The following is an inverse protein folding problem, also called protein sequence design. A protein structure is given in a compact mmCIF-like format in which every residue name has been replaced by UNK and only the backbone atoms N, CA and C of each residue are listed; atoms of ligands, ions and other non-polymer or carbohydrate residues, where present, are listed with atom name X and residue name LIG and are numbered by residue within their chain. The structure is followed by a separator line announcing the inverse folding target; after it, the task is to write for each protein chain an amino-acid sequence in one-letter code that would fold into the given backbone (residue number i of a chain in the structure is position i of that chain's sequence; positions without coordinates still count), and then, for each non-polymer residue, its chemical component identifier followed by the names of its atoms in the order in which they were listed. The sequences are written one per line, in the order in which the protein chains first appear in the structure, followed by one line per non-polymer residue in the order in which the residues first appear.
data_IF_644966928335
#
_entry.id   IF_644966928335
#
_cell.length_a   1.000
_cell.length_b   1.000
_cell.length_c   1.000
_cell.angle_alpha   90.00
_cell.angle_beta   90.00
_cell.angle_gamma   90.00
#
_symmetry.space_group_name_H-M   'P 1'
#
loop_
_entity.id
_entity.type
_entity.pdbx_description
1 polymer ?
#
# COMPACT_ATOMS: atom_id res chain seq x y z
N UNK A 1 -11.63 -24.79 -25.37
CA UNK A 1 -10.74 -23.56 -25.25
C UNK A 1 -10.79 -22.80 -25.84
N UNK A 2 -11.69 -21.18 -25.82
CA UNK A 2 -11.79 -20.18 -26.43
C UNK A 2 -10.38 -19.77 -27.10
N UNK A 3 -10.63 -19.55 -28.81
CA UNK A 3 -9.73 -19.79 -30.03
C UNK A 3 -9.48 -18.24 -30.00
N UNK A 4 -8.05 -18.05 -29.47
CA UNK A 4 -7.24 -16.50 -29.58
C UNK A 4 -7.55 -16.18 -30.63
N UNK A 5 -8.01 -15.02 -30.32
CA UNK A 5 -8.33 -13.61 -31.45
C UNK A 5 -7.43 -13.47 -32.45
N UNK A 6 -8.09 -13.85 -34.10
CA UNK A 6 -6.73 -13.42 -34.62
C UNK A 6 -5.90 -12.39 -34.75
N UNK A 7 -6.46 -11.45 -34.51
CA UNK A 7 -5.66 -9.76 -33.94
C UNK A 7 -4.60 -10.53 -33.43
N UNK A 8 -4.86 -10.87 -32.29
CA UNK A 8 -3.60 -11.74 -31.24
C UNK A 8 -2.34 -12.02 -31.82
N UNK A 9 -2.67 -12.85 -32.66
CA UNK A 9 -1.67 -14.06 -33.68
C UNK A 9 -1.31 -13.20 -34.79
N UNK A 10 -1.58 -12.04 -35.33
CA UNK A 10 -1.07 -11.85 -36.67
C UNK A 10 -0.90 -10.33 -36.67
N UNK A 11 -1.44 -9.25 -36.19
CA UNK A 11 -0.82 -7.72 -35.79
C UNK A 11 0.49 -7.75 -35.16
N UNK A 12 1.15 -6.24 -35.13
CA UNK A 12 2.24 -6.40 -34.70
C UNK A 12 1.87 -5.61 -33.16
N UNK A 13 2.75 -5.45 -32.40
CA UNK A 13 2.61 -4.84 -31.21
C UNK A 13 2.07 -3.36 -31.64
N UNK A 14 2.68 -2.43 -32.35
CA UNK A 14 2.61 -1.35 -32.48
C UNK A 14 0.72 -1.04 -33.02
N UNK A 15 0.54 -2.03 -34.00
CA UNK A 15 -0.73 -1.90 -34.52
C UNK A 15 -1.47 -2.37 -33.74
N UNK A 16 -1.47 -3.41 -32.77
CA UNK A 16 -2.24 -3.67 -31.69
C UNK A 16 -2.70 -2.58 -30.80
N UNK A 17 -1.74 -1.92 -30.25
CA UNK A 17 -1.51 -0.32 -29.20
C UNK A 17 -2.67 0.49 -29.84
N UNK A 18 -2.52 0.69 -31.21
CA UNK A 18 -3.01 1.75 -32.17
C UNK A 18 -4.43 1.35 -31.93
N UNK A 19 -4.81 0.06 -32.40
CA UNK A 19 -6.46 -0.86 -32.60
C UNK A 19 -7.09 -0.35 -31.27
N UNK A 20 -5.99 -0.68 -30.35
CA UNK A 20 -6.67 -0.11 -28.50
C UNK A 20 -6.55 0.94 -28.31
N UNK A 21 -5.87 1.93 -28.74
CA UNK A 21 -6.72 3.64 -28.60
C UNK A 21 -7.43 3.67 -29.34
N UNK A 22 -7.83 3.29 -30.37
CA UNK A 22 -9.06 3.31 -31.37
C UNK A 22 -10.38 2.86 -30.81
N UNK A 23 -10.49 1.46 -30.10
CA UNK A 23 -11.29 0.75 -29.35
C UNK A 23 -11.41 1.96 -27.87
N UNK A 24 -10.71 2.31 -27.38
CA UNK A 24 -10.84 3.02 -26.45
C UNK A 24 -11.77 4.47 -26.63
N UNK A 25 -11.25 5.05 -27.96
CA UNK A 25 -11.74 6.30 -28.18
C UNK A 25 -12.93 6.24 -28.53
N UNK A 26 -14.04 5.05 -28.97
CA UNK A 26 -15.20 4.88 -28.56
C UNK A 26 -15.69 5.61 -29.83
N UNK A 27 -15.08 5.98 -31.03
CA UNK A 27 -15.46 7.08 -31.78
C UNK A 27 -15.48 5.84 -33.53
N UNK A 28 -14.93 4.67 -33.42
CA UNK A 28 -15.00 3.62 -34.30
C UNK A 28 -16.00 2.62 -34.68
N UNK A 29 -16.48 2.23 -35.62
CA UNK A 29 -17.48 1.63 -35.47
C UNK A 29 -16.78 0.37 -36.07
N UNK A 30 -16.81 -1.31 -35.49
CA UNK A 30 -16.33 -2.56 -35.80
C UNK A 30 -15.89 -2.58 -37.61
N UNK A 31 -16.92 -2.15 -38.76
CA UNK A 31 -16.75 -1.84 -39.66
C UNK A 31 -15.12 -0.84 -40.11
N UNK A 32 -15.17 -0.11 -39.82
CA UNK A 32 -13.90 0.99 -40.19
C UNK A 32 -12.99 0.93 -39.22
N UNK A 33 -12.66 -0.19 -37.97
CA UNK A 33 -11.85 -1.25 -37.59
C UNK A 33 -11.22 -2.09 -38.52
N UNK A 34 -12.10 -3.39 -38.96
CA UNK A 34 -11.89 -3.61 -40.58
C UNK A 34 -11.22 -3.46 -41.62
N UNK A 35 -11.76 -1.69 -41.82
CA UNK A 35 -11.22 -1.44 -42.98
C UNK A 35 -9.80 -0.90 -42.58
N UNK A 36 -9.73 -0.45 -41.40
CA UNK A 36 -7.99 0.41 -41.13
C UNK A 36 -7.13 -0.79 -41.20
N UNK A 37 -7.48 -2.02 -40.52
CA UNK A 37 -6.90 -2.87 -40.27
C UNK A 37 -6.41 -3.50 -41.65
N UNK A 38 -7.47 -3.83 -42.86
CA UNK A 38 -7.18 -3.69 -44.53
C UNK A 38 -6.35 -3.01 -44.83
N UNK A 39 -6.48 -1.56 -44.72
CA UNK A 39 -5.17 -0.54 -45.13
C UNK A 39 -4.07 -0.85 -44.85
N UNK A 40 -3.63 -1.79 -43.33
CA UNK A 40 -1.98 -2.30 -43.12
C UNK A 40 -2.09 -3.28 -43.48
N UNK A 41 -2.27 -4.01 -44.80
CA UNK A 41 -2.47 -5.52 -45.05
C UNK A 41 -3.11 -6.54 -44.14
N UNK A 42 -3.57 -6.57 -43.37
CA UNK A 42 -4.39 -7.22 -42.47
C UNK A 42 -5.45 -7.73 -42.59
N UNK A 43 -5.57 -8.88 -43.09
CA UNK A 43 -6.92 -9.67 -43.60
C UNK A 43 -8.00 -10.26 -41.90
N UNK A 44 -8.73 -9.41 -41.49
CA UNK A 44 -8.98 -9.37 -40.00
C UNK A 44 -10.47 -9.42 -40.67
N UNK A 45 -11.23 -10.40 -40.09
CA UNK A 45 -13.30 -10.44 -40.08
C UNK A 45 -13.93 -9.13 -38.93
N UNK A 46 -15.00 -9.27 -39.18
CA UNK A 46 -15.82 -8.21 -38.46
C UNK A 46 -15.78 -9.51 -36.80
N UNK A 47 -15.75 -10.50 -37.02
CA UNK A 47 -16.09 -11.16 -36.66
C UNK A 47 -14.97 -11.50 -34.87
N UNK A 48 -13.73 -11.49 -35.59
CA UNK A 48 -12.51 -11.50 -35.08
C UNK A 48 -12.13 -10.41 -34.41
N UNK A 49 -12.89 -8.91 -34.81
CA UNK A 49 -12.80 -7.79 -34.11
C UNK A 49 -13.66 -7.56 -33.10
N UNK A 50 -14.92 -7.72 -33.08
CA UNK A 50 -16.08 -8.30 -32.45
C UNK A 50 -15.34 -8.86 -30.91
N UNK A 51 -14.92 -10.44 -31.31
CA UNK A 51 -14.37 -10.92 -30.10
C UNK A 51 -13.38 -10.56 -29.55
N UNK A 52 -12.19 -10.30 -30.06
CA UNK A 52 -11.67 -9.02 -29.24
C UNK A 52 -11.88 -7.69 -28.40
N UNK A 53 -12.77 -7.31 -29.19
CA UNK A 53 -13.42 -6.05 -28.15
C UNK A 53 -13.80 -6.57 -27.12
N UNK A 54 -14.94 -7.65 -27.26
CA UNK A 54 -16.06 -8.18 -26.31
C UNK A 54 -14.72 -8.68 -25.21
N UNK A 55 -13.90 -9.38 -25.48
CA UNK A 55 -12.31 -10.12 -24.43
C UNK A 55 -11.66 -8.41 -23.27
N UNK A 56 -11.59 -7.23 -24.13
CA UNK A 56 -11.02 -6.33 -23.24
C UNK A 56 -12.25 -5.82 -22.95
N UNK A 57 -13.49 -5.48 -23.33
CA UNK A 57 -14.71 -4.92 -22.02
C UNK A 57 -14.75 -5.73 -21.04
N UNK A 58 -14.83 -7.26 -21.36
CA UNK A 58 -14.43 -8.21 -20.00
C UNK A 58 -13.52 -8.12 -18.98
N UNK A 59 -12.00 -7.33 -19.65
CA UNK A 59 -11.21 -7.36 -18.63
C UNK A 59 -11.31 -6.17 -18.33
N UNK A 60 -11.92 -4.99 -18.70
CA UNK A 60 -11.98 -3.57 -18.42
C UNK A 60 -13.12 -3.72 -16.91
N UNK A 61 -14.29 -4.58 -17.31
CA UNK A 61 -15.13 -4.72 -16.31
C UNK A 61 -14.58 -4.79 -14.88
N UNK A 62 -13.46 -6.16 -15.56
CA UNK A 62 -12.69 -6.58 -13.58
C UNK A 62 -12.46 -5.86 -13.38
N UNK A 63 -11.30 -5.00 -13.79
CA UNK A 63 -10.23 -3.77 -13.45
C UNK A 63 -11.31 -2.99 -12.48
N UNK A 64 -12.60 -2.64 -13.34
CA UNK A 64 -13.27 -1.63 -11.98
C UNK A 64 -13.35 -2.49 -11.20
N UNK A 65 -14.18 -3.59 -11.32
CA UNK A 65 -15.00 -4.20 -10.23
C UNK A 65 -13.44 -4.65 -8.87
N UNK A 66 -12.06 -4.87 -9.71
CA UNK A 66 -11.07 -4.87 -8.72
C UNK A 66 -10.41 -3.48 -8.11
N UNK A 67 -11.26 -2.18 -8.27
CA UNK A 67 -10.69 -1.18 -7.82
C UNK A 67 -11.98 -0.83 -6.86
N UNK A 68 -13.14 -1.13 -7.17
CA UNK A 68 -14.13 -0.98 -6.30
C UNK A 68 -13.77 -1.66 -4.56
N UNK A 69 -13.60 -3.30 -5.26
CA UNK A 69 -13.77 -3.73 -4.09
C UNK A 69 -11.99 -3.37 -3.34
N UNK A 70 -11.15 -3.35 -4.18
CA UNK A 70 -9.98 -2.48 -3.26
C UNK A 70 -10.49 -1.18 -2.26
N UNK A 71 -11.25 -0.09 -2.96
CA UNK A 71 -11.38 0.55 -2.18
C UNK A 71 -12.75 0.07 -1.05
N UNK A 72 -13.58 -0.38 -0.66
CA UNK A 72 -14.36 -1.18 -0.05
C UNK A 72 -13.01 -1.42 1.16
N UNK A 73 -11.59 -2.28 0.55
CA UNK A 73 -11.27 -2.03 1.52
C UNK A 73 -10.29 -1.62 2.34
N UNK A 74 -10.05 -0.54 1.60
CA UNK A 74 -9.35 0.30 2.35
C UNK A 74 -10.20 1.07 2.99
N UNK A 75 -11.85 1.18 2.91
CA UNK A 75 -12.40 1.79 3.65
C UNK A 75 -12.54 1.19 5.20
N UNK A 76 -12.07 -0.30 4.90
CA UNK A 76 -12.41 -0.77 6.01
C UNK A 76 -11.63 -1.09 6.94
N UNK A 77 -9.92 -1.00 6.49
CA UNK A 77 -8.75 -0.78 7.16
C UNK A 77 -8.82 0.65 7.71
N UNK A 78 -9.52 2.09 7.90
CA UNK A 78 -9.17 3.09 8.47
C UNK A 78 -7.89 3.96 8.36
N UNK A 79 -8.85 4.91 7.73
CA UNK A 79 -7.43 6.10 7.18
C UNK A 79 -6.48 6.38 8.09
N UNK A 80 -6.34 6.01 9.41
CA UNK A 80 -5.11 5.96 10.04
C UNK A 80 -4.09 5.32 10.02
N UNK A 81 -5.00 3.80 9.59
CA UNK A 81 -3.45 2.51 9.35
C UNK A 81 -2.84 3.31 7.84
N UNK A 82 -3.27 4.24 6.63
CA UNK A 82 -3.09 4.19 5.19
C UNK A 82 -2.56 5.49 5.79
N UNK A 83 -2.29 6.18 6.59
CA UNK A 83 -1.79 7.59 6.61
C UNK A 83 -0.19 7.40 6.68
N UNK A 84 0.19 6.68 6.90
CA UNK A 84 2.15 6.44 7.12
C UNK A 84 2.81 6.07 6.03
N UNK A 85 3.66 6.03 5.73
CA UNK A 85 4.87 6.17 4.61
C UNK A 85 4.81 4.78 4.70
N UNK A 86 4.93 4.28 5.63
CA UNK A 86 4.99 2.66 5.47
C UNK A 86 3.72 1.44 5.32
N UNK A 87 2.46 2.15 5.92
CA UNK A 87 1.47 1.77 5.45
C UNK A 87 0.95 2.10 3.99
N UNK A 88 1.00 3.10 3.58
CA UNK A 88 1.07 3.15 2.32
C UNK A 88 1.90 1.72 1.01
N UNK A 89 2.91 1.45 1.90
CA UNK A 89 3.53 0.63 0.99
C UNK A 89 3.13 -1.01 1.33
N UNK A 90 2.92 -1.22 2.42
CA UNK A 90 1.53 -2.63 2.83
C UNK A 90 0.43 -2.39 1.74
N UNK A 91 -0.01 -1.14 1.52
CA UNK A 91 -1.54 -1.29 0.75
C UNK A 91 -1.16 -1.37 0.00
N UNK A 92 -0.22 -1.04 -0.88
CA UNK A 92 0.28 -1.04 -2.11
C UNK A 92 1.00 -2.39 -2.43
N UNK A 93 1.59 -3.33 -1.67
CA UNK A 93 2.33 -4.70 -1.88
C UNK A 93 0.30 -5.50 -1.97
N UNK A 94 -0.28 -5.46 -1.38
CA UNK A 94 -1.81 -5.71 -1.03
C UNK A 94 -2.64 -5.77 -2.38
N UNK A 95 -2.88 -4.30 -2.71
CA UNK A 95 -2.96 -3.99 -4.02
C UNK A 95 -2.62 -5.17 -5.14
N UNK A 96 -1.04 -5.00 -5.11
CA UNK A 96 -0.55 -6.09 -6.16
C UNK A 96 -1.07 -7.40 -6.12
N UNK A 97 -1.31 -8.01 -5.17
CA UNK A 97 -1.82 -9.33 -5.08
C UNK A 97 -2.80 -9.39 -5.24
N UNK A 98 -3.38 -8.70 -4.96
CA UNK A 98 -5.47 -8.89 -5.23
C UNK A 98 -4.78 -8.47 -6.75
N UNK A 99 -4.47 -8.23 -7.54
CA UNK A 99 -4.62 -7.92 -9.20
C UNK A 99 -4.02 -9.08 -9.19
N UNK A 100 -2.75 -9.91 -8.63
CA UNK A 100 -2.33 -11.13 -9.83
C UNK A 100 -3.20 -12.17 -9.01
N UNK A 101 -4.33 -11.97 -7.75
CA UNK A 101 -5.05 -12.92 -7.69
C UNK A 101 -6.10 -13.05 -8.86
N UNK A 102 -6.84 -11.46 -8.83
CA UNK A 102 -7.58 -11.39 -9.89
C UNK A 102 -6.83 -11.61 -11.68
N UNK A 103 -6.05 -11.15 -11.80
CA UNK A 103 -5.38 -12.24 -13.06
C UNK A 103 -5.26 -13.49 -13.22
N UNK A 104 -5.04 -14.28 -12.63
CA UNK A 104 -4.67 -15.69 -11.83
C UNK A 104 -6.05 -16.27 -12.38
N UNK A 105 -6.97 -15.53 -11.82
CA UNK A 105 -8.80 -16.10 -12.22
C UNK A 105 -8.92 -15.64 -13.63
N UNK A 106 -8.53 -14.56 -14.02
CA UNK A 106 -8.83 -14.24 -15.37
C UNK A 106 -8.48 -15.39 -16.62
N UNK A 107 -6.89 -15.92 -16.32
CA UNK A 107 -6.44 -17.01 -17.17
C UNK A 107 -7.55 -18.55 -16.84
N UNK A 108 -8.10 -18.94 -15.94
CA UNK A 108 -8.90 -20.42 -15.49
C UNK A 108 -10.26 -20.07 -15.85
N UNK A 109 -10.80 -18.53 -16.35
CA UNK A 109 -12.23 -18.38 -16.45
C UNK A 109 -13.27 -18.18 -15.65
N UNK A 110 -12.31 -18.10 -14.25
CA UNK A 110 -12.85 -18.35 -13.10
C UNK A 110 -13.92 -17.54 -12.11
N UNK A 111 -14.62 -17.55 -11.64
CA UNK A 111 -15.32 -16.70 -10.49
C UNK A 111 -15.05 -16.04 -9.07
N UNK A 112 -14.27 -15.19 -9.25
CA UNK A 112 -14.01 -14.32 -8.41
C UNK A 112 -15.24 -14.64 -6.90
N UNK A 113 -14.92 -16.03 -6.21
CA UNK A 113 -15.79 -15.95 -4.60
C UNK A 113 -15.95 -14.78 -4.24
N UNK A 114 -16.86 -14.41 -3.87
CA UNK A 114 -17.18 -12.99 -2.75
C UNK A 114 -16.23 -13.43 -1.45
N UNK A 115 -16.52 -15.01 -0.80
CA UNK A 115 -16.50 -15.25 -0.05
C UNK A 115 -14.60 -15.16 0.60
N UNK A 116 -13.71 -15.81 -0.61
CA UNK A 116 -12.39 -15.65 -1.11
C UNK A 116 -11.94 -14.43 -0.83
N UNK A 117 -12.68 -13.27 -1.20
CA UNK A 117 -12.24 -11.77 -1.20
C UNK A 117 -12.90 -10.88 -0.07
N UNK A 118 -14.01 -10.92 0.70
CA UNK A 118 -14.00 -11.07 2.47
C UNK A 118 -12.58 -11.65 3.15
N UNK A 119 -12.54 -12.83 3.09
CA UNK A 119 -11.39 -13.26 3.89
C UNK A 119 -10.19 -12.57 3.98
N UNK A 120 -9.61 -12.34 2.20
CA UNK A 120 -8.35 -11.75 1.68
C UNK A 120 -8.74 -10.24 2.77
N UNK A 121 -10.00 -9.31 2.18
CA UNK A 121 -9.60 -8.38 3.03
C UNK A 121 -9.99 -8.00 4.98
N UNK A 122 -10.12 -8.97 5.16
CA UNK A 122 -9.99 -8.92 6.44
C UNK A 122 -8.69 -9.70 7.10
N UNK A 123 -8.14 -10.46 6.07
CA UNK A 123 -6.22 -10.81 6.56
C UNK A 123 -5.77 -9.71 6.39
N UNK A 124 -6.09 -9.05 5.49
CA UNK A 124 -5.26 -7.42 5.26
C UNK A 124 -5.44 -6.74 6.15
N UNK A 125 -6.61 -6.58 7.12
CA UNK A 125 -6.64 -5.57 7.83
C UNK A 125 -6.45 -6.11 8.97
N UNK A 126 -6.24 -7.53 9.40
CA UNK A 126 -5.27 -7.75 10.61
C UNK A 126 -4.54 -7.58 10.64
N UNK A 127 -3.14 -7.72 9.35
CA UNK A 127 -1.85 -7.55 8.66
C UNK A 127 -1.89 -6.04 9.50
N UNK A 128 -2.57 -5.25 8.81
CA UNK A 128 -2.17 -3.88 8.70
C UNK A 128 -2.36 -3.30 10.35
N UNK A 129 -3.02 -3.57 10.77
CA UNK A 129 -3.48 -3.67 12.39
C UNK A 129 -2.37 -4.31 13.37
N UNK A 130 -1.73 -5.42 12.66
CA UNK A 130 -0.65 -5.81 13.92
C UNK A 130 0.69 -5.15 13.62
N UNK A 131 0.75 -4.50 12.27
CA UNK A 131 2.11 -3.78 11.79
C UNK A 131 2.35 -2.48 12.66
N UNK A 132 0.94 -2.09 12.48
CA UNK A 132 0.36 -0.80 13.58
C UNK A 132 1.18 -0.96 15.15
N UNK A 133 0.91 -1.98 15.54
CA UNK A 133 0.79 -2.24 17.13
C UNK A 133 2.26 -2.33 17.36
N UNK A 134 2.66 -3.35 16.51
CA UNK A 134 4.29 -3.32 16.39
C UNK A 134 5.14 -2.17 16.44
N UNK A 135 4.74 -1.09 15.50
CA UNK A 135 5.38 0.39 15.46
C UNK A 135 5.13 1.07 16.91
N UNK A 136 3.89 1.16 17.46
CA UNK A 136 3.42 1.64 18.50
C UNK A 136 4.65 1.06 19.69
N UNK A 137 4.91 0.05 19.82
CA UNK A 137 5.55 -0.87 20.42
C UNK A 137 7.15 -0.49 20.82
N UNK A 138 7.66 -0.70 19.23
CA UNK A 138 8.89 0.05 18.91
C UNK A 138 9.28 1.62 19.24
N UNK A 139 8.14 2.22 19.02
CA UNK A 139 8.34 4.28 19.47
C UNK A 139 8.20 4.04 20.71
N UNK A 140 7.32 2.91 21.43
CA UNK A 140 7.58 3.35 23.34
C UNK A 140 8.76 2.86 23.95
N UNK A 141 9.36 1.53 23.16
CA UNK A 141 10.60 1.50 23.60
C UNK A 141 11.68 2.25 23.31
N UNK A 142 11.94 3.05 22.09
CA UNK A 142 12.95 3.73 21.45
C UNK A 142 12.69 5.25 22.72
N UNK A 143 11.41 5.61 23.06
CA UNK A 143 11.40 6.43 24.00
C UNK A 143 11.76 6.51 24.98
N UNK A 144 11.45 4.72 25.53
CA UNK A 144 11.79 4.34 27.16
C UNK A 144 13.32 4.50 27.10
N UNK A 145 14.17 3.95 26.00
CA UNK A 145 14.98 3.89 26.04
C UNK A 145 15.76 5.18 26.13
N UNK A 146 15.44 6.22 25.12
CA UNK A 146 16.21 7.36 25.28
C UNK A 146 16.08 7.93 26.38
N UNK A 147 15.16 8.21 27.24
CA UNK A 147 14.49 8.35 28.43
C UNK A 147 15.63 8.10 29.77
N UNK A 148 15.83 6.38 29.76
CA UNK A 148 16.63 6.31 30.50
C UNK A 148 17.70 6.46 30.29
N UNK A 149 18.55 6.34 29.25
CA UNK A 149 19.73 6.76 28.62
C UNK A 149 19.97 8.66 28.92
N UNK A 150 18.73 8.89 28.55
CA UNK A 150 18.91 10.44 29.55
C UNK A 150 19.01 11.16 30.92
N UNK A 151 19.09 9.96 31.46
CA UNK A 151 18.83 10.43 32.98
C UNK A 151 19.50 9.79 33.46
N UNK A 152 20.51 8.44 32.71
CA UNK A 152 21.69 8.30 32.81
C UNK A 152 22.80 9.27 32.80
N UNK A 153 22.55 9.88 31.33
CA UNK A 153 23.68 10.88 31.44
C UNK A 153 23.38 12.03 32.07
N UNK A 154 22.69 12.40 32.76
CA UNK A 154 22.05 13.75 33.80
C UNK A 154 22.68 13.19 34.93
N UNK A 155 22.31 11.99 35.33
CA UNK A 155 23.23 11.54 37.05
C UNK A 155 24.69 11.23 36.91
N UNK A 156 25.31 11.02 35.55
CA UNK A 156 26.75 10.92 35.11
C UNK A 156 27.46 12.37 35.61
N UNK A 157 26.64 13.38 34.22
CA UNK A 157 26.87 14.82 34.09
C UNK A 157 26.78 15.15 36.08
N UNK A 158 25.48 14.90 36.31
CA UNK A 158 25.35 15.67 38.06
C UNK A 158 27.04 15.42 39.05
N UNK A 159 27.08 14.06 38.92
CA UNK A 159 27.90 13.43 39.64
C UNK A 159 29.19 14.50 39.08
N UNK A 160 29.51 14.11 37.84
CA UNK A 160 30.99 15.10 37.27
C UNK A 160 31.02 16.88 37.29
N UNK A 161 30.39 17.33 37.74
CA UNK A 161 29.35 18.85 37.78
C UNK A 161 29.67 19.24 39.43
N UNK A 162 29.28 18.30 40.34
CA UNK A 162 29.35 18.11 41.40
C UNK A 162 31.26 17.91 42.06
N UNK A 163 31.38 17.15 41.64
CA UNK A 163 32.95 17.02 41.52
C UNK A 163 33.76 18.55 41.21
N UNK A 164 33.08 18.97 40.55
CA UNK A 164 33.95 20.39 40.31
C UNK A 164 33.32 21.78 40.72
N UNK A 165 32.41 21.75 41.96
CA UNK A 165 32.06 22.42 42.81
C UNK A 165 31.33 23.83 42.93
N UNK A 166 30.17 22.61 41.69
CA UNK A 166 28.87 23.35 41.05
C UNK A 166 27.65 23.11 42.43
N UNK A 167 26.73 23.97 42.65
CA UNK A 167 25.85 24.03 43.67
C UNK A 167 24.57 22.99 43.15
N UNK A 168 23.59 22.64 43.77
CA UNK A 168 22.76 21.97 43.79
C UNK A 168 22.11 22.28 42.87
N UNK A 169 21.64 23.91 42.43
CA UNK A 169 20.99 24.74 41.96
C UNK A 169 21.15 24.48 40.32
N UNK A 170 22.84 24.90 40.45
CA UNK A 170 22.88 24.64 39.10
C UNK A 170 23.16 23.11 38.48
N UNK A 171 23.14 22.36 38.93
CA UNK A 171 23.21 21.00 38.46
C UNK A 171 21.75 20.88 38.29
N UNK A 172 21.03 21.15 38.90
CA UNK A 172 19.29 20.99 38.90
C UNK A 172 18.79 21.79 37.68
N UNK A 173 19.84 22.86 37.18
CA UNK A 173 19.35 23.57 35.86
C UNK A 173 19.95 23.12 34.93
N UNK A 174 21.31 22.37 34.99
CA UNK A 174 21.70 21.28 33.97
C UNK A 174 20.92 20.25 33.43
N UNK A 175 20.48 19.54 34.52
CA UNK A 175 19.50 18.57 34.34
C UNK A 175 17.96 18.91 33.73
N UNK A 176 17.48 19.83 33.70
CA UNK A 176 16.24 20.57 33.39
C UNK A 176 16.35 21.25 32.03
N UNK A 177 17.05 22.28 32.01
CA UNK A 177 16.88 22.88 30.75
C UNK A 177 18.10 22.53 29.78
N UNK A 178 19.22 21.79 29.86
CA UNK A 178 19.94 21.34 29.11
C UNK A 178 19.57 19.58 28.32
N UNK A 179 19.11 18.82 29.43
CA UNK A 179 18.89 16.97 29.61
C UNK A 179 17.50 16.63 29.41
N UNK A 180 16.55 17.96 29.44
CA UNK A 180 15.19 18.09 29.87
C UNK A 180 14.78 16.55 30.78
N UNK A 181 15.28 15.98 31.59
CA UNK A 181 15.40 15.43 32.65
C UNK A 181 14.58 16.52 34.20
N UNK A 182 13.66 16.20 34.68
CA UNK A 182 12.53 16.57 35.24
C UNK A 182 13.39 16.58 36.97
N UNK A 183 13.31 17.22 37.70
CA UNK A 183 13.78 17.11 39.51
C UNK A 183 12.92 15.53 39.53
N UNK A 184 13.92 15.16 40.27
CA UNK A 184 13.68 13.88 40.72
C UNK A 184 12.73 14.06 42.08
N UNK A 185 11.60 13.27 41.82
CA UNK A 185 10.95 13.39 42.49
C UNK A 185 11.94 12.94 44.39
N UNK A 186 11.78 13.70 45.08
CA UNK A 186 12.17 12.64 46.37
C UNK A 186 11.07 11.97 46.76
N UNK A 187 11.63 10.45 46.26
CA UNK A 187 10.51 9.75 47.28
C UNK A 187 11.07 9.80 48.69
N UNK A 188 10.22 10.32 49.53
CA UNK A 188 10.20 10.70 51.09
C UNK A 188 11.09 9.94 51.55
N UNK A 189 12.20 9.69 52.43
CA UNK A 189 12.28 9.20 53.37
C UNK A 189 11.55 10.12 54.82
N UNK A 190 10.91 8.98 55.05
CA UNK A 190 9.61 9.58 56.60
C UNK A 190 9.07 8.98 57.16
N UNK A 191 10.43 8.00 58.24
CA UNK A 191 10.16 7.05 59.12
C UNK A 191 9.02 7.48 60.07
N UNK A 192 8.11 7.12 60.30
CA UNK A 192 7.52 6.38 61.13
C UNK A 192 7.36 5.40 62.12
#
# INVERSE_FOLDING_TARGET
MPQKSSIILQLSDEDRTDLDKMMVSGKWTVLGLVEWLGQRGYEISKSAVHRYMQGREKVAARIRQSREMADALVAEVGEDIVSSKQGHLVVEILRTMVFDFMTKQMEEDATVDPQAFFFLGKAIKDLASANRLDQDYAAKVREQIAKEERAKAADAGAKALAGKGLTKKEIEFWRRDFLGVPAASAKGGGDA
#
